data_IF_782144218534
#
_entry.id   IF_782144218534
#
_cell.length_a   1.000
_cell.length_b   1.000
_cell.length_c   1.000
_cell.angle_alpha   90.00
_cell.angle_beta   90.00
_cell.angle_gamma   90.00
#
_symmetry.space_group_name_H-M   'P 1'
#
loop_
_entity.id
_entity.type
_entity.pdbx_description
1 polymer ?
#
# COMPACT_ATOMS: atom_id res chain seq x y z
N UNK A 1 30.60 13.61 3.88
CA UNK A 1 29.98 12.86 5.12
C UNK A 1 28.35 12.50 4.76
N UNK A 2 27.82 11.93 3.83
CA UNK A 2 26.48 11.52 3.57
C UNK A 2 25.83 10.41 4.72
N UNK A 3 26.13 9.68 5.27
CA UNK A 3 25.48 8.93 6.35
C UNK A 3 25.52 9.86 7.49
N UNK A 4 26.44 10.73 8.30
CA UNK A 4 26.21 11.68 9.55
C UNK A 4 25.00 13.04 9.28
N UNK A 5 23.59 11.73 9.57
CA UNK A 5 22.77 13.04 8.93
C UNK A 5 21.62 12.22 10.59
N UNK A 6 21.14 13.62 11.19
CA UNK A 6 19.66 14.06 11.56
C UNK A 6 18.67 14.24 11.34
N UNK A 7 17.70 13.30 11.46
CA UNK A 7 16.38 13.43 10.49
C UNK A 7 15.13 12.60 11.81
N UNK A 8 14.11 14.16 11.59
CA UNK A 8 12.57 13.24 12.55
C UNK A 8 11.86 13.23 11.36
N UNK A 9 10.91 12.68 12.05
CA UNK A 9 9.80 12.44 10.98
C UNK A 9 8.82 12.10 11.84
N UNK A 10 7.55 12.24 11.72
CA UNK A 10 6.07 11.86 12.40
C UNK A 10 5.15 11.76 11.18
N UNK A 11 3.95 10.49 11.60
CA UNK A 11 2.82 11.15 10.99
C UNK A 11 1.82 11.14 12.42
N UNK A 12 0.82 11.99 11.89
CA UNK A 12 -0.44 11.84 12.51
C UNK A 12 -1.30 11.30 12.06
N UNK A 13 -2.35 10.23 12.93
CA UNK A 13 -2.85 9.22 12.43
C UNK A 13 -4.88 9.33 13.08
N UNK A 14 -5.22 9.77 12.25
CA UNK A 14 -6.64 10.07 12.87
C UNK A 14 -7.91 8.69 12.42
N UNK A 15 -9.27 9.29 12.83
CA UNK A 15 -10.35 8.92 11.99
C UNK A 15 -10.51 9.60 10.97
N UNK A 16 -10.81 8.46 9.77
CA UNK A 16 -11.39 9.58 8.48
C UNK A 16 -11.68 10.98 8.49
N UNK A 17 -11.39 11.74 8.33
CA UNK A 17 -11.53 13.10 7.98
C UNK A 17 -11.91 13.90 6.70
N UNK A 18 -12.87 12.77 5.84
CA UNK A 18 -12.78 13.22 4.97
C UNK A 18 -11.76 13.61 3.46
N UNK A 19 -10.36 13.84 3.94
CA UNK A 19 -9.56 14.89 3.24
C UNK A 19 -8.18 14.13 3.22
N UNK A 20 -7.74 13.58 3.99
CA UNK A 20 -6.48 13.33 4.46
C UNK A 20 -6.48 12.21 3.31
N UNK A 21 -4.96 11.25 2.94
CA UNK A 21 -5.34 10.04 2.43
C UNK A 21 -5.44 8.73 3.71
N UNK A 22 -6.05 7.40 2.75
CA UNK A 22 -6.67 6.61 3.73
C UNK A 22 -5.46 5.41 4.08
N UNK A 23 -5.12 5.52 5.30
CA UNK A 23 -4.37 4.31 5.40
C UNK A 23 -5.07 2.47 5.16
N UNK A 24 -4.66 1.70 4.85
CA UNK A 24 -5.94 0.96 4.80
C UNK A 24 -5.41 -0.56 5.35
N UNK A 25 -5.70 -0.76 6.50
CA UNK A 25 -5.35 -1.35 7.68
C UNK A 25 -6.21 -2.62 7.86
N UNK A 26 -7.17 -3.16 6.83
CA UNK A 26 -7.41 -4.47 7.20
C UNK A 26 -7.42 -5.23 5.93
N UNK A 27 -5.86 -4.74 5.29
CA UNK A 27 -5.29 -5.73 4.48
C UNK A 27 -3.71 -5.66 4.30
N UNK A 28 -2.83 -5.31 5.40
CA UNK A 28 -1.92 -5.28 5.18
C UNK A 28 -0.98 -6.37 4.94
N UNK A 29 -0.05 -6.22 3.94
CA UNK A 29 1.13 -7.19 3.55
C UNK A 29 1.68 -7.45 5.09
N UNK A 30 2.18 -8.75 4.86
CA UNK A 30 2.86 -9.22 6.61
C UNK A 30 3.85 -10.32 6.31
N UNK A 31 5.01 -10.55 6.62
CA UNK A 31 5.76 -11.34 6.61
C UNK A 31 6.14 -11.77 7.55
N UNK A 32 6.44 -12.73 8.30
CA UNK A 32 5.70 -13.44 9.59
C UNK A 32 7.59 -14.09 10.05
N UNK A 33 7.92 -14.09 11.00
CA UNK A 33 9.09 -14.28 11.58
C UNK A 33 8.91 -16.28 11.37
N UNK A 34 10.21 -17.14 10.93
CA UNK A 34 10.15 -18.17 10.41
C UNK A 34 9.37 -18.76 9.22
N UNK A 35 8.86 -17.89 8.09
CA UNK A 35 8.41 -18.39 6.90
C UNK A 35 9.61 -18.13 6.06
N UNK A 36 10.64 -18.52 6.24
CA UNK A 36 11.45 -18.23 5.37
C UNK A 36 11.88 -16.87 4.60
N UNK A 37 13.35 -16.64 4.07
CA UNK A 37 14.13 -15.26 4.14
C UNK A 37 14.15 -14.97 2.65
N UNK A 38 13.66 -15.51 1.92
CA UNK A 38 14.31 -15.97 -0.15
C UNK A 38 13.48 -14.35 -0.56
N UNK A 39 14.05 -13.15 -1.48
CA UNK A 39 13.92 -12.08 -1.39
C UNK A 39 11.61 -12.64 -2.69
N UNK A 40 11.64 -13.44 -2.86
CA UNK A 40 10.55 -13.88 -3.53
C UNK A 40 9.69 -13.86 -2.43
N UNK A 41 9.70 -14.78 -1.45
CA UNK A 41 8.61 -14.98 -0.75
C UNK A 41 8.39 -13.99 0.27
N UNK A 42 9.23 -13.10 0.40
CA UNK A 42 9.18 -11.71 0.97
C UNK A 42 8.62 -10.86 0.76
N UNK A 43 8.94 -10.33 -0.67
CA UNK A 43 8.11 -9.53 -1.35
C UNK A 43 7.02 -10.06 -2.07
N UNK A 44 6.44 -11.33 -2.21
CA UNK A 44 5.24 -12.09 -2.75
C UNK A 44 4.33 -11.48 -0.79
N UNK A 45 4.53 -11.83 -0.27
CA UNK A 45 3.49 -11.84 1.44
C UNK A 45 3.67 -10.50 1.50
N UNK A 46 4.74 -9.38 1.56
CA UNK A 46 4.45 -7.85 1.29
C UNK A 46 3.81 -7.22 0.45
N UNK A 47 3.67 -7.30 -0.91
CA UNK A 47 2.96 -6.86 -2.05
C UNK A 47 1.83 -7.14 -3.03
N UNK A 48 2.66 -8.64 -3.64
CA UNK A 48 1.91 -9.52 -4.58
C UNK A 48 0.50 -9.90 -3.79
N UNK A 49 0.62 -10.87 -2.84
CA UNK A 49 -0.59 -11.37 -1.74
C UNK A 49 -1.31 -10.32 -1.05
N UNK A 50 -1.16 -9.52 -0.09
CA UNK A 50 -1.91 -8.47 -0.34
C UNK A 50 -2.89 -7.63 -1.24
N UNK A 51 -2.24 -7.31 -2.44
CA UNK A 51 -2.81 -6.86 -3.65
C UNK A 51 -3.87 -7.56 -4.07
N UNK A 52 -3.08 -8.87 -4.47
CA UNK A 52 -4.48 -10.06 -5.17
C UNK A 52 -5.42 -10.04 -3.89
N UNK A 53 -5.26 -9.74 -2.91
CA UNK A 53 -6.79 -10.19 -1.67
C UNK A 53 -7.88 -8.88 -1.80
N UNK A 54 -7.34 -7.33 -2.78
CA UNK A 54 -8.46 -6.75 -2.55
C UNK A 54 -8.44 -6.52 -4.17
N UNK A 55 -7.89 -7.66 -4.88
CA UNK A 55 -8.35 -7.34 -6.40
C UNK A 55 -7.74 -6.55 -7.32
N UNK A 56 -6.71 -5.96 -6.62
CA UNK A 56 -5.49 -5.18 -7.08
C UNK A 56 -4.22 -6.00 -7.91
N UNK A 57 -3.69 -5.47 -8.79
CA UNK A 57 -2.10 -5.85 -9.54
C UNK A 57 -1.34 -4.96 -9.04
N UNK A 58 -0.29 -5.46 -8.86
CA UNK A 58 0.97 -4.23 -9.14
C UNK A 58 1.04 -3.22 -10.02
N UNK A 59 0.28 -3.12 -10.92
CA UNK A 59 0.60 -2.67 -12.40
C UNK A 59 -0.74 -1.43 -11.45
N UNK A 60 -1.38 -1.46 -10.35
CA UNK A 60 -2.44 -0.63 -9.82
C UNK A 60 -2.03 0.31 -9.37
N UNK A 61 -0.77 0.00 -8.74
CA UNK A 61 -0.17 1.33 -7.50
C UNK A 61 0.95 1.87 -8.08
N UNK A 62 0.82 3.46 -8.10
CA UNK A 62 1.69 4.17 -8.91
C UNK A 62 2.86 4.50 -8.58
N UNK A 63 3.21 4.36 -6.95
CA UNK A 63 4.68 4.40 -6.41
C UNK A 63 4.31 2.90 -5.19
N UNK A 64 5.63 2.47 -5.19
CA UNK A 64 6.13 1.34 -4.32
C UNK A 64 7.48 2.28 -3.57
N UNK A 65 7.45 2.05 -2.14
CA UNK A 65 8.61 2.39 -1.31
C UNK A 65 9.47 1.87 -0.24
N UNK A 66 9.85 0.67 -0.75
CA UNK A 66 10.65 -0.33 -0.95
C UNK A 66 11.73 -0.14 -0.29
N UNK A 67 12.42 0.30 0.87
CA UNK A 67 13.94 0.49 1.36
C UNK A 67 14.58 1.43 0.83
N UNK A 68 14.05 2.60 1.04
CA UNK A 68 14.78 3.69 0.59
C UNK A 68 15.86 4.16 0.67
N UNK A 69 16.70 3.32 0.97
CA UNK A 69 18.47 4.07 1.39
C UNK A 69 19.04 4.71 0.11
N UNK A 70 19.63 5.45 0.43
CA UNK A 70 20.39 6.56 -0.75
C UNK A 70 21.39 5.96 -1.35
N UNK A 71 21.54 5.20 -2.68
CA UNK A 71 22.30 4.74 -3.66
C UNK A 71 23.79 5.27 -3.52
N UNK A 72 23.73 6.37 -3.45
CA UNK A 72 25.21 6.87 -3.50
C UNK A 72 25.81 6.61 -2.08
N UNK A 73 25.41 6.61 -1.20
CA UNK A 73 25.93 5.54 0.35
C UNK A 73 25.91 3.74 -0.34
N UNK A 74 24.67 3.23 -0.56
CA UNK A 74 24.88 1.69 -0.89
C UNK A 74 26.02 1.33 -2.14
N UNK A 75 25.92 1.93 -3.18
CA UNK A 75 26.80 1.44 -4.20
C UNK A 75 28.18 1.25 -3.68
N UNK A 76 28.98 2.57 -3.53
CA UNK A 76 30.49 2.21 -3.03
C UNK A 76 30.32 1.05 -1.77
N UNK A 77 29.07 1.37 -0.84
CA UNK A 77 29.34 0.08 0.35
C UNK A 77 29.24 -1.62 0.06
N UNK A 78 29.23 -1.58 -1.34
CA UNK A 78 28.59 -3.14 -2.11
C UNK A 78 27.60 -3.71 -2.07
N UNK A 79 26.08 -2.62 -1.56
CA UNK A 79 25.19 -3.12 -0.88
C UNK A 79 24.25 -3.05 -2.47
N UNK A 80 25.13 -2.07 -3.45
CA UNK A 80 24.30 -2.15 -4.70
C UNK A 80 22.87 -0.50 -4.73
N UNK A 81 22.04 -0.92 -5.72
CA UNK A 81 20.83 0.08 -5.33
C UNK A 81 20.02 -0.39 -4.99
N UNK A 82 19.57 -0.56 -3.96
CA UNK A 82 18.42 -1.61 -3.04
C UNK A 82 17.19 -0.96 -3.48
N UNK A 83 16.39 0.12 -2.93
CA UNK A 83 15.47 0.47 -3.93
C UNK A 83 14.59 -0.22 -5.06
N UNK A 84 15.95 0.15 -6.36
CA UNK A 84 15.79 -0.18 -7.67
C UNK A 84 15.88 -2.16 -7.87
N UNK A 85 16.49 -2.21 -6.81
CA UNK A 85 16.43 -3.49 -7.01
C UNK A 85 15.57 -4.61 -6.35
N UNK A 86 14.77 -3.71 -5.45
CA UNK A 86 13.33 -4.57 -4.66
C UNK A 86 12.10 -3.52 -5.87
N UNK A 87 12.20 -3.49 -6.92
CA UNK A 87 11.41 -2.52 -7.76
C UNK A 87 11.47 -3.88 -8.62
N UNK A 88 12.62 -3.99 -9.34
CA UNK A 88 13.11 -5.16 -10.12
C UNK A 88 11.73 -6.12 -9.67
N UNK A 89 12.52 -7.07 -8.29
CA UNK A 89 11.45 -7.93 -7.50
C UNK A 89 10.13 -8.20 -7.73
N UNK A 90 9.73 -6.83 -7.60
CA UNK A 90 8.26 -7.00 -7.65
C UNK A 90 7.62 -6.79 -8.86
N UNK A 91 8.58 -6.10 -10.15
CA UNK A 91 8.34 -6.05 -11.18
C UNK A 91 8.60 -7.64 -11.91
N UNK A 92 8.82 -8.18 -11.66
CA UNK A 92 9.75 -9.58 -11.90
C UNK A 92 8.36 -11.01 -11.35
N UNK A 93 7.93 -10.59 -9.95
CA UNK A 93 6.95 -11.65 -9.44
C UNK A 93 5.61 -11.02 -10.26
N UNK A 94 5.53 -9.92 -11.16
CA UNK A 94 4.46 -9.26 -11.63
C UNK A 94 4.42 -9.83 -12.89
N UNK A 95 5.19 -10.32 -13.32
CA UNK A 95 6.02 -11.13 -14.78
C UNK A 95 5.59 -12.61 -14.82
N UNK A 96 5.83 -12.99 -13.31
CA UNK A 96 5.73 -14.43 -12.59
C UNK A 96 4.22 -15.16 -12.75
N UNK A 97 3.42 -13.66 -12.98
CA UNK A 97 1.65 -13.68 -12.46
C UNK A 97 0.90 -13.72 -13.89
N UNK A 98 1.82 -12.78 -14.86
CA UNK A 98 1.19 -12.62 -16.27
C UNK A 98 0.15 -11.40 -15.86
N UNK A 99 0.39 -10.40 -14.87
CA UNK A 99 -0.11 -9.23 -14.51
C UNK A 99 1.18 -8.31 -15.71
N UNK A 100 2.12 -8.32 -16.11
CA UNK A 100 3.47 -7.54 -16.16
C UNK A 100 4.15 -8.36 -17.64
N UNK A 101 4.13 -7.89 -18.90
CA UNK A 101 4.75 -8.66 -20.02
C UNK A 101 6.48 -8.48 -19.44
N UNK A 102 7.26 -9.14 -19.69
CA UNK A 102 8.70 -9.28 -19.47
C UNK A 102 9.77 -7.92 -19.72
N UNK A 103 9.32 -7.63 -21.26
CA UNK A 103 9.79 -7.03 -21.84
C UNK A 103 9.33 -5.13 -20.96
N UNK A 104 8.73 -5.30 -20.36
CA UNK A 104 8.11 -3.89 -19.53
C UNK A 104 8.36 -3.60 -18.32
N UNK A 105 9.50 -4.53 -17.99
CA UNK A 105 9.75 -4.30 -16.54
C UNK A 105 10.63 -3.23 -15.96
N UNK A 106 11.83 -2.77 -16.99
CA UNK A 106 12.38 -2.00 -17.05
C UNK A 106 11.44 -0.28 -16.63
N UNK A 107 10.74 -0.40 -17.76
CA UNK A 107 9.28 0.54 -17.98
C UNK A 107 8.54 0.67 -16.53
N UNK A 108 7.87 -0.58 -15.70
CA UNK A 108 7.86 -0.49 -14.66
C UNK A 108 8.30 -0.18 -13.68
N UNK A 109 9.35 -0.60 -13.66
CA UNK A 109 10.74 0.26 -12.34
C UNK A 109 10.83 1.59 -12.25
N UNK A 110 11.10 2.17 -13.73
CA UNK A 110 11.13 3.69 -14.31
C UNK A 110 9.80 4.13 -13.93
N UNK A 111 8.75 3.91 -14.34
CA UNK A 111 7.07 4.55 -13.28
C UNK A 111 6.76 4.30 -12.37
N UNK A 112 7.34 3.29 -11.51
CA UNK A 112 6.76 3.02 -10.38
C UNK A 112 7.49 2.94 -9.48
N UNK A 113 8.75 3.11 -9.66
CA UNK A 113 9.93 3.10 -8.71
C UNK A 113 10.31 4.39 -8.19
N UNK A 114 10.84 4.48 -7.18
CA UNK A 114 11.31 5.66 -6.36
C UNK A 114 13.14 5.96 -6.31
N UNK A 115 13.52 7.14 -6.17
CA UNK A 115 15.10 7.22 -6.52
C UNK A 115 15.26 6.93 -4.28
N UNK A 116 16.31 6.37 -4.40
CA UNK A 116 16.43 6.35 -3.14
C UNK A 116 16.84 7.40 -2.03
N UNK A 117 16.84 8.08 -1.19
CA UNK A 117 16.95 8.70 -0.43
C UNK A 117 17.65 9.09 1.16
N UNK A 118 17.22 8.03 1.76
CA UNK A 118 17.28 8.05 3.38
C UNK A 118 18.41 7.55 3.38
N UNK A 119 19.30 8.39 4.00
CA UNK A 119 20.83 8.40 4.46
C UNK A 119 21.62 7.53 5.23
N UNK A 120 20.93 6.73 5.20
CA UNK A 120 21.43 5.66 6.46
C UNK A 120 20.63 3.94 6.00
N UNK A 121 21.60 3.04 6.61
CA UNK A 121 21.57 1.75 6.61
C UNK A 121 21.14 1.82 7.96
N UNK A 122 19.95 1.76 8.94
CA UNK A 122 19.55 1.70 10.01
C UNK A 122 18.63 1.95 10.44
N UNK A 123 17.44 0.78 10.82
CA UNK A 123 16.10 0.06 11.89
C UNK A 123 15.27 1.00 11.90
N UNK A 124 14.72 2.32 11.28
CA UNK A 124 13.91 2.93 10.99
C UNK A 124 13.55 2.18 9.61
N UNK A 125 11.94 1.88 9.13
CA UNK A 125 11.61 1.62 7.88
C UNK A 125 11.78 2.89 6.65
N UNK A 126 13.22 2.87 5.72
CA UNK A 126 13.25 3.94 5.14
C UNK A 126 11.91 3.83 4.08
N UNK A 127 11.27 3.34 3.98
CA UNK A 127 9.90 3.43 3.15
C UNK A 127 8.94 4.47 3.82
N UNK A 128 8.96 4.65 5.59
CA UNK A 128 7.78 5.27 5.84
C UNK A 128 7.78 6.72 5.47
N UNK A 129 9.06 7.45 6.17
CA UNK A 129 9.66 8.95 5.24
C UNK A 129 8.54 9.41 3.94
N UNK A 130 8.53 8.71 2.98
CA UNK A 130 8.02 8.76 1.38
C UNK A 130 5.96 9.27 1.44
N UNK A 131 5.83 9.29 2.95
CA UNK A 131 4.32 8.66 3.15
C UNK A 131 4.03 10.81 3.36
N UNK A 132 4.73 11.52 3.46
CA UNK A 132 4.31 12.72 3.26
C UNK A 132 4.60 13.52 2.44
N UNK A 133 5.67 12.92 0.96
CA UNK A 133 5.15 12.93 -0.46
C UNK A 133 4.15 12.32 -0.83
N UNK A 134 3.93 11.23 -0.61
CA UNK A 134 3.17 10.57 -1.01
C UNK A 134 1.54 11.17 -0.63
N UNK A 135 1.13 11.90 0.62
CA UNK A 135 -0.07 12.39 0.93
C UNK A 135 -0.28 13.82 0.62
N UNK A 136 1.21 14.66 -0.12
CA UNK A 136 1.15 15.83 -1.18
C UNK A 136 0.54 15.16 -2.20
N UNK A 137 0.78 13.92 -3.40
CA UNK A 137 0.44 13.87 -4.48
C UNK A 137 -0.83 13.00 -4.55
N UNK A 138 -1.06 12.59 -3.63
CA UNK A 138 -2.61 12.32 -3.37
C UNK A 138 -3.60 12.75 -3.05
N UNK A 139 -3.42 14.25 -2.24
CA UNK A 139 -4.33 15.30 -2.45
C UNK A 139 -4.60 16.20 -3.32
N UNK A 140 -3.17 16.11 -4.11
CA UNK A 140 -3.53 17.32 -5.73
C UNK A 140 -3.72 15.97 -6.88
N UNK A 141 -4.09 14.60 -6.07
CA UNK A 141 -4.40 13.59 -7.42
C UNK A 141 -3.59 13.47 -8.23
N UNK A 142 -2.87 13.85 -8.21
CA UNK A 142 -1.54 13.13 -8.94
C UNK A 142 -1.35 11.43 -9.11
N UNK A 143 -1.55 10.96 -7.88
CA UNK A 143 -1.72 9.40 -7.55
C UNK A 143 -2.75 9.17 -6.94
N UNK A 144 -2.85 8.25 -7.29
CA UNK A 144 -4.10 7.04 -6.80
C UNK A 144 -3.71 6.45 -5.30
N UNK A 145 -2.53 5.67 -5.16
CA UNK A 145 -2.19 4.73 -4.32
C UNK A 145 -0.76 4.20 -4.75
N UNK A 146 -0.24 4.71 -3.09
CA UNK A 146 1.17 4.47 -2.38
C UNK A 146 1.35 3.37 -1.80
N UNK A 147 2.19 2.26 -1.99
CA UNK A 147 2.23 1.00 -1.00
C UNK A 147 3.83 1.38 -0.22
N UNK A 148 3.51 1.53 1.22
CA UNK A 148 4.30 1.86 1.68
C UNK A 148 5.07 0.49 2.39
N UNK A 149 6.35 -0.08 2.07
CA UNK A 149 6.68 -1.26 2.59
C UNK A 149 7.74 -0.95 3.64
N UNK A 150 7.81 -1.93 5.15
CA UNK A 150 8.74 -2.14 5.84
C UNK A 150 9.74 -3.64 5.69
N UNK A 151 10.45 -3.39 5.84
CA UNK A 151 10.88 -4.66 5.87
C UNK A 151 12.30 -4.92 7.06
N UNK A 152 12.23 -5.98 8.06
CA UNK A 152 13.22 -6.12 8.58
C UNK A 152 14.28 -6.28 8.05
N UNK A 153 15.78 -6.10 8.93
CA UNK A 153 16.94 -6.29 8.23
C UNK A 153 17.04 -7.63 7.67
N UNK A 154 17.48 -7.78 6.34
CA UNK A 154 18.15 -9.25 5.44
C UNK A 154 19.38 -9.98 6.01
N UNK A 155 20.47 -8.45 6.49
CA UNK A 155 21.50 -9.32 6.94
C UNK A 155 21.36 -9.89 8.52
N UNK A 156 20.45 -9.51 9.13
CA UNK A 156 20.34 -10.09 10.27
C UNK A 156 19.06 -11.36 10.50
N UNK A 157 18.33 -11.24 9.18
CA UNK A 157 17.60 -11.96 9.16
C UNK A 157 18.31 -13.37 8.79
N UNK A 158 19.36 -13.32 7.83
CA UNK A 158 20.27 -14.64 7.78
C UNK A 158 21.00 -15.07 8.67
N UNK A 159 21.18 -14.01 9.68
CA UNK A 159 21.83 -14.67 10.86
C UNK A 159 21.18 -15.70 12.46
N UNK A 160 19.61 -15.06 12.20
CA UNK A 160 19.22 -14.99 13.03
C UNK A 160 17.62 -16.28 12.83
N UNK A 161 17.49 -16.16 11.58
CA UNK A 161 15.75 -16.34 11.19
C UNK A 161 15.16 -15.82 11.80
N UNK A 162 15.34 -14.07 12.06
CA UNK A 162 14.43 -13.69 12.26
C UNK A 162 13.60 -12.74 11.80
N UNK A 163 13.22 -12.68 10.78
CA UNK A 163 13.24 -11.09 9.80
C UNK A 163 11.46 -11.71 9.68
N UNK A 164 11.28 -10.28 10.01
CA UNK A 164 9.63 -9.63 9.69
C UNK A 164 9.40 -8.75 9.12
N UNK A 165 7.88 -8.15 8.13
CA UNK A 165 7.95 -7.08 7.52
C UNK A 165 6.46 -6.76 7.43
N UNK A 166 6.35 -5.55 7.39
CA UNK A 166 4.88 -4.93 7.26
C UNK A 166 4.81 -3.95 5.82
N UNK A 167 3.22 -3.83 5.49
CA UNK A 167 3.29 -3.11 4.55
C UNK A 167 1.81 -2.31 4.15
N UNK A 168 1.28 -1.82 3.31
CA UNK A 168 0.09 -0.97 3.50
C UNK A 168 0.00 0.10 2.57
N UNK A 169 -1.21 -0.49 2.22
CA UNK A 169 -1.49 1.31 0.60
C UNK A 169 -1.87 2.08 1.54
N UNK A 170 -1.42 3.14 0.69
CA UNK A 170 -2.33 4.51 0.90
C UNK A 170 -2.79 5.02 -0.08
N UNK A 171 -4.31 5.18 -0.25
CA UNK A 171 -4.95 5.37 -1.09
C UNK A 171 -5.68 7.30 -0.80
N UNK A 172 -6.07 7.66 -2.31
CA UNK A 172 -6.85 8.94 -2.05
C UNK A 172 -8.19 8.12 -1.49
N UNK A 173 -8.66 9.67 -0.87
CA UNK A 173 -9.65 9.84 -0.17
C UNK A 173 -10.70 9.81 -0.59
N UNK A 174 -11.87 8.90 -0.58
CA UNK A 174 -13.24 9.17 -1.13
C UNK A 174 -14.41 10.27 -0.70
N UNK A 175 -13.69 10.86 0.58
CA UNK A 175 -14.37 11.84 1.26
C UNK A 175 -14.89 10.83 2.32
N UNK A 176 -15.93 11.67 3.59
CA UNK A 176 -16.58 11.18 4.10
C UNK A 176 -17.97 10.19 3.31
N UNK A 177 -18.15 9.01 3.61
CA UNK A 177 -19.72 8.62 3.33
C UNK A 177 -20.48 8.97 4.27
N UNK A 178 -21.54 10.23 3.57
CA UNK A 178 -22.68 10.59 4.27
C UNK A 178 -23.30 8.46 4.75
N UNK A 179 -23.17 8.38 5.45
CA UNK A 179 -23.98 7.83 5.80
C UNK A 179 -25.39 8.46 4.91
N UNK A 180 -25.92 7.71 4.27
CA UNK A 180 -27.51 8.46 3.88
C UNK A 180 -28.03 7.63 5.44
N UNK A 181 -28.48 8.46 6.04
CA UNK A 181 -29.07 8.07 7.05
C UNK A 181 -30.66 8.21 5.88
N UNK A 182 -31.17 7.30 5.58
CA UNK A 182 -32.47 7.08 4.91
C UNK A 182 -33.53 8.25 5.87
N UNK A 183 -33.90 9.48 5.21
CA UNK A 183 -34.44 10.29 6.38
C UNK A 183 -35.99 9.40 6.45
N UNK A 184 -36.38 9.81 7.70
CA UNK A 184 -37.27 9.14 8.35
C UNK A 184 -38.34 9.40 7.41
N UNK A 185 -38.68 10.40 6.59
CA UNK A 185 -39.63 10.38 5.89
C UNK A 185 -39.58 9.32 4.68
N UNK A 186 -38.61 9.08 4.17
CA UNK A 186 -38.26 8.50 2.86
C UNK A 186 -38.94 7.05 3.89
N UNK A 187 -38.49 6.60 4.60
CA UNK A 187 -38.73 5.34 5.34
C UNK A 187 -40.12 5.30 5.01
N UNK A 188 -40.82 6.21 5.92
CA UNK A 188 -42.27 5.87 5.95
C UNK A 188 -43.03 5.92 4.95
N UNK A 189 -42.29 6.55 4.23
CA UNK A 189 -42.69 6.48 2.15
C UNK A 189 -42.69 5.23 2.03
N UNK A 190 -41.79 4.15 2.18
CA UNK A 190 -41.50 3.20 1.78
C UNK A 190 -42.49 1.89 2.12
N UNK A 191 -42.73 2.32 3.58
CA UNK A 191 -43.73 1.28 4.42
C UNK A 191 -45.08 1.64 4.21
N UNK A 192 -45.45 3.28 4.00
CA UNK A 192 -46.62 3.57 3.30
C UNK A 192 -47.13 2.57 1.99
N UNK A 193 -45.85 2.94 1.28
CA UNK A 193 -46.35 2.08 -0.52
C UNK A 193 -46.43 0.20 0.05
N UNK A 194 -45.51 -0.38 0.69
CA UNK A 194 -45.84 -1.52 1.18
C UNK A 194 -47.00 -2.13 1.58
N UNK A 195 -48.07 -1.34 2.81
CA UNK A 195 -48.96 -1.69 3.46
C UNK A 195 -50.13 -1.08 2.43
N UNK A 196 -50.10 -0.04 1.74
CA UNK A 196 -50.98 0.09 0.18
C UNK A 196 -50.94 -1.04 -0.62
N UNK A 197 -50.20 -1.98 -1.07
CA UNK A 197 -49.79 -3.07 -1.83
C UNK A 197 -50.21 -4.33 -0.95
N UNK A 198 -49.93 -4.09 0.09
CA UNK A 198 -50.40 -5.36 1.06
C UNK A 198 -52.21 -5.63 0.87
N UNK A 199 -52.65 -4.02 1.26
CA UNK A 199 -54.38 -4.01 1.30
C UNK A 199 -55.03 -4.16 -0.22
N UNK A 200 -54.33 -3.93 -0.99
CA UNK A 200 -54.35 -3.72 -2.35
C UNK A 200 -55.00 -5.65 -3.06
N UNK A 201 -53.90 -6.09 -2.12
CA UNK A 201 -53.51 -7.63 -2.73
C UNK A 201 -54.84 -8.49 -2.17
N UNK A 202 -54.91 -7.91 -0.72
CA UNK A 202 -56.20 -8.36 0.12
C UNK A 202 -56.84 -8.24 -0.11
N UNK A 203 -57.44 -7.38 -1.28
CA UNK A 203 -58.88 -7.02 -2.08
C UNK A 203 -59.14 -7.51 -3.12
N UNK A 204 -57.72 -7.75 -3.74
CA UNK A 204 -57.87 -8.45 -5.48
C UNK A 204 -58.13 -10.09 -4.63
N UNK A 205 -58.10 -10.50 -3.51
CA UNK A 205 -57.95 -12.01 -3.36
C UNK A 205 -59.51 -12.44 -3.13
N UNK A 206 -60.19 -11.68 -3.47
CA UNK A 206 -61.97 -12.11 -2.92
C UNK A 206 -61.94 -12.40 -4.18
#
# INVERSE_FOLDING_TARGET
>A
VLEDCLAGFAVIISENDGVNPEIIVGNPGRHAVGTGSSPQNVIASLVTEPLARVNLKVTDVDFYSPEMQNPDITKPAGAGNVPESNMKMIGALAVKQGDLERADLNNFVDKHGLPGFAPTQGHIPSGVPYMGHARNALLNQEIMRAMIIGKGSLFLGRMTNLFDGISFLMEQNKGKEEKAQASSDQIRQLIAESLRDFAANLLEGR
#
